data_IF_395646251646
#
_entry.id   IF_395646251646
#
_cell.length_a   1.000
_cell.length_b   1.000
_cell.length_c   1.000
_cell.angle_alpha   90.00
_cell.angle_beta   90.00
_cell.angle_gamma   90.00
#
_symmetry.space_group_name_H-M   'P 1'
#
loop_
_entity.id
_entity.type
_entity.pdbx_description
1 polymer ?
#
# COMPACT_ATOMS: atom_id res chain seq x y z
N UNK A 1 2.45 10.66 12.44
CA UNK A 1 2.33 9.61 11.96
C UNK A 1 3.31 9.34 10.83
N UNK A 2 3.89 8.52 10.95
CA UNK A 2 4.62 8.36 9.70
C UNK A 2 4.50 7.34 8.65
N UNK A 3 3.63 7.71 6.90
CA UNK A 3 3.36 6.84 6.08
C UNK A 3 4.30 5.72 6.10
N UNK A 4 3.82 4.70 6.53
CA UNK A 4 4.18 3.22 6.35
C UNK A 4 3.55 2.34 5.18
N UNK A 5 4.40 2.40 4.12
CA UNK A 5 4.08 1.46 2.72
C UNK A 5 4.20 0.00 3.05
N UNK A 6 3.07 -1.03 2.69
CA UNK A 6 3.25 -2.35 1.93
C UNK A 6 2.94 -2.14 0.66
N UNK A 7 4.10 -2.71 -0.53
CA UNK A 7 4.20 -2.48 -1.67
C UNK A 7 4.05 -4.28 -1.92
N UNK A 8 3.03 -4.53 -2.17
CA UNK A 8 2.17 -5.89 -2.86
C UNK A 8 2.48 -5.85 -4.22
N UNK A 9 2.82 -6.56 -5.05
CA UNK A 9 2.67 -7.14 -6.08
C UNK A 9 3.45 -8.38 -7.02
N UNK A 10 3.06 -9.04 -7.98
CA UNK A 10 3.66 -9.71 -8.67
C UNK A 10 5.36 -8.82 -9.43
N UNK A 11 6.42 -10.02 -9.06
CA UNK A 11 7.86 -10.29 -9.85
C UNK A 11 8.44 -11.02 -10.29
N UNK A 12 7.31 -11.97 -10.66
CA UNK A 12 7.60 -13.08 -11.25
C UNK A 12 8.09 -13.19 -12.92
N UNK A 13 8.25 -12.11 -13.75
CA UNK A 13 8.61 -11.96 -15.06
C UNK A 13 9.33 -10.50 -15.01
N UNK A 14 9.77 -10.52 -16.35
CA UNK A 14 10.68 -8.99 -16.56
C UNK A 14 9.05 -7.65 -16.75
N UNK A 15 8.33 -8.33 -17.28
CA UNK A 15 7.00 -6.82 -17.57
C UNK A 15 6.63 -6.41 -16.03
N UNK A 16 6.33 -7.73 -14.98
CA UNK A 16 5.66 -7.84 -13.67
C UNK A 16 7.42 -7.03 -12.52
N UNK A 17 8.26 -7.14 -13.15
CA UNK A 17 9.54 -6.38 -12.54
C UNK A 17 9.63 -5.28 -12.92
N UNK A 18 9.73 -4.61 -14.09
CA UNK A 18 9.96 -3.48 -14.54
C UNK A 18 8.30 -2.62 -13.84
N UNK A 19 7.34 -2.93 -14.12
CA UNK A 19 6.23 -2.50 -13.41
C UNK A 19 6.39 -1.94 -11.78
N UNK A 20 6.62 -2.80 -11.10
CA UNK A 20 7.17 -2.82 -9.29
C UNK A 20 8.58 -1.91 -9.27
N UNK A 21 9.54 -1.81 -10.03
CA UNK A 21 10.85 -1.16 -10.08
C UNK A 21 10.28 0.45 -10.47
N UNK A 22 9.45 0.53 -11.67
CA UNK A 22 9.12 2.22 -11.70
C UNK A 22 7.89 2.26 -10.31
N UNK A 23 7.21 2.00 -9.56
CA UNK A 23 6.63 2.62 -9.16
C UNK A 23 7.92 2.46 -7.42
N UNK A 24 8.58 1.53 -6.76
CA UNK A 24 9.87 1.99 -5.99
C UNK A 24 10.76 2.69 -6.54
N UNK A 25 10.72 3.38 -7.32
CA UNK A 25 11.69 4.39 -8.02
C UNK A 25 11.34 5.45 -7.95
N UNK A 26 9.51 5.87 -7.83
CA UNK A 26 8.31 6.98 -7.62
C UNK A 26 8.79 6.68 -5.99
N UNK A 27 8.64 5.88 -5.17
CA UNK A 27 8.74 5.83 -3.86
C UNK A 27 10.26 6.37 -3.33
N UNK A 28 10.92 6.19 -3.54
CA UNK A 28 12.19 6.55 -2.91
C UNK A 28 12.48 7.66 -3.87
N UNK A 29 12.26 8.42 -4.62
CA UNK A 29 12.15 9.97 -5.25
C UNK A 29 11.61 10.72 -3.96
N UNK A 30 10.32 10.36 -3.83
CA UNK A 30 9.62 11.26 -2.39
C UNK A 30 10.03 10.45 -0.95
N UNK A 31 10.95 9.80 -0.94
CA UNK A 31 11.66 9.32 0.47
C UNK A 31 10.61 8.27 1.18
N UNK A 32 9.80 8.17 0.31
CA UNK A 32 8.97 7.29 1.01
C UNK A 32 9.29 6.16 2.08
N UNK A 33 8.67 5.33 3.33
CA UNK A 33 9.19 4.26 3.87
C UNK A 33 7.95 3.68 3.84
N UNK A 34 9.05 2.70 2.78
CA UNK A 34 7.48 1.17 2.53
C UNK A 34 9.03 -0.18 2.44
N UNK A 35 7.92 -1.03 2.38
CA UNK A 35 8.32 -2.68 2.56
C UNK A 35 7.90 -3.15 0.99
N UNK A 36 8.95 -3.45 0.55
CA UNK A 36 8.79 -4.89 -0.80
C UNK A 36 8.92 -5.85 -0.81
N UNK A 37 8.42 -6.90 -0.49
CA UNK A 37 8.65 -8.25 -0.23
C UNK A 37 10.26 -8.79 -1.85
N UNK A 38 9.80 -8.26 -3.08
CA UNK A 38 11.13 -7.99 -4.10
C UNK A 38 12.88 -7.77 -3.04
N UNK A 39 12.43 -6.52 -2.56
CA UNK A 39 13.60 -6.31 -2.13
C UNK A 39 14.11 -6.88 -0.98
N UNK A 40 13.33 -7.58 -0.14
CA UNK A 40 13.25 -8.46 0.84
C UNK A 40 13.95 -10.06 0.83
N UNK A 41 14.16 -10.45 -0.48
CA UNK A 41 14.47 -11.86 -0.93
C UNK A 41 13.74 -12.41 -0.92
N UNK A 42 12.74 -11.87 -1.68
CA UNK A 42 11.45 -12.85 -2.64
C UNK A 42 11.56 -13.96 -3.31
N UNK A 43 13.12 -14.56 -4.15
CA UNK A 43 13.46 -15.17 -4.67
C UNK A 43 14.40 -16.47 -4.16
N UNK A 44 13.44 -18.05 -4.28
CA UNK A 44 14.12 -18.92 -3.60
C UNK A 44 13.85 -20.12 -4.71
N UNK A 45 14.08 -19.65 -5.73
CA UNK A 45 14.55 -21.01 -6.67
C UNK A 45 15.04 -21.72 -7.32
N UNK A 46 16.49 -20.74 -6.71
CA UNK A 46 17.58 -21.53 -6.51
C UNK A 46 18.11 -22.13 -5.08
N UNK A 47 17.48 -22.31 -4.07
CA UNK A 47 17.44 -23.12 -3.19
C UNK A 47 17.04 -24.41 -3.10
N UNK A 48 18.02 -25.38 -2.37
CA UNK A 48 17.69 -26.21 -1.98
C UNK A 48 15.67 -27.01 -1.22
N UNK A 49 14.58 -27.70 -1.54
CA UNK A 49 14.04 -28.27 -1.34
C UNK A 49 13.75 -27.53 0.71
N UNK A 50 14.65 -28.11 1.11
CA UNK A 50 14.27 -27.96 2.57
C UNK A 50 15.02 -26.57 3.41
N UNK A 51 16.19 -25.99 1.82
CA UNK A 51 16.17 -24.43 2.26
C UNK A 51 14.63 -23.58 1.64
N UNK A 52 14.26 -24.08 0.51
CA UNK A 52 13.34 -23.24 0.50
C UNK A 52 12.12 -23.31 1.49
N UNK A 53 12.01 -24.25 1.87
CA UNK A 53 10.30 -24.72 2.98
C UNK A 53 11.05 -23.43 4.26
N UNK A 54 12.24 -22.98 4.68
CA UNK A 54 12.51 -22.38 5.67
C UNK A 54 12.49 -20.89 5.38
N UNK A 55 12.81 -20.88 4.26
CA UNK A 55 12.73 -19.08 3.70
C UNK A 55 11.26 -19.18 3.43
N UNK A 56 10.66 -20.22 2.84
CA UNK A 56 9.29 -19.79 2.48
C UNK A 56 8.48 -18.98 3.69
N UNK A 57 8.63 -20.30 4.75
CA UNK A 57 8.04 -19.69 6.22
C UNK A 57 8.31 -18.30 6.86
N UNK A 58 9.66 -17.22 6.63
CA UNK A 58 10.87 -17.20 6.46
C UNK A 58 10.41 -15.07 6.51
N UNK A 59 10.08 -15.52 4.85
CA UNK A 59 9.81 -14.63 3.66
C UNK A 59 7.83 -14.50 3.89
N UNK A 60 7.12 -15.46 4.38
CA UNK A 60 5.47 -15.08 4.96
C UNK A 60 5.73 -14.33 6.03
N UNK A 61 6.35 -15.02 7.41
CA UNK A 61 6.37 -14.14 8.16
C UNK A 61 6.56 -13.07 8.62
N UNK A 62 8.00 -12.40 7.74
CA UNK A 62 8.11 -10.88 7.33
C UNK A 62 7.27 -9.74 6.80
N UNK A 63 6.73 -11.25 5.56
CA UNK A 63 5.71 -10.19 5.01
C UNK A 63 3.87 -9.52 5.97
N UNK A 64 3.51 -10.83 6.93
CA UNK A 64 2.41 -10.52 7.48
C UNK A 64 3.02 -9.28 8.26
N UNK A 65 4.11 -9.35 8.89
CA UNK A 65 4.77 -8.69 10.21
C UNK A 65 4.90 -6.98 9.51
N UNK A 66 5.55 -6.79 8.43
CA UNK A 66 4.78 -5.38 7.54
C UNK A 66 3.98 -5.48 6.98
N UNK A 67 2.93 -6.50 7.02
CA UNK A 67 1.55 -5.64 6.67
C UNK A 67 0.40 -5.27 7.71
N UNK A 68 1.15 -5.95 8.83
CA UNK A 68 0.77 -5.37 10.60
C UNK A 68 0.89 -3.66 11.02
N UNK A 69 2.37 -3.61 10.21
CA UNK A 69 3.12 -2.45 11.16
C UNK A 69 2.66 -1.45 9.80
N UNK A 70 2.18 -1.72 8.72
CA UNK A 70 1.90 -0.70 7.72
C UNK A 70 0.94 -0.09 7.75
N UNK A 71 0.20 1.47 7.70
CA UNK A 71 -0.85 1.64 7.27
C UNK A 71 -1.38 2.12 6.08
N UNK A 72 -0.54 1.56 4.83
CA UNK A 72 -0.74 1.87 3.80
C UNK A 72 -0.48 0.76 3.08
N UNK A 73 -1.52 -0.25 2.08
CA UNK A 73 -1.40 -1.32 1.24
C UNK A 73 -1.34 -0.65 -0.32
N UNK A 74 -0.53 -0.75 -0.87
CA UNK A 74 -0.14 -0.31 -2.20
C UNK A 74 -0.25 -1.75 -3.29
N UNK A 75 -1.09 -1.74 -3.74
CA UNK A 75 -1.13 -3.33 -4.81
C UNK A 75 -1.76 -3.29 -6.03
N UNK A 76 -0.45 -3.86 -6.52
CA UNK A 76 -0.32 -4.13 -7.82
C UNK A 76 -1.38 -4.98 -8.60
N UNK A 77 -2.08 -4.72 -9.36
CA UNK A 77 -3.02 -5.81 -9.77
C UNK A 77 -3.53 -5.94 -11.02
N UNK A 78 -2.16 -5.66 -11.85
CA UNK A 78 -1.93 -5.90 -13.10
C UNK A 78 -1.54 -7.93 -12.85
N UNK A 79 -1.78 -8.64 -13.94
CA UNK A 79 -1.65 -10.23 -13.95
C UNK A 79 -2.78 -10.65 -12.68
N UNK A 80 -3.43 -10.01 -12.14
CA UNK A 80 -4.22 -10.98 -11.17
C UNK A 80 -3.60 -12.17 -10.09
N UNK A 81 -2.22 -11.42 -9.94
CA UNK A 81 -1.75 -12.55 -8.80
C UNK A 81 -2.43 -12.96 -7.16
N UNK A 82 -2.48 -14.18 -7.30
CA UNK A 82 -3.00 -14.80 -5.76
C UNK A 82 -2.74 -15.00 -5.43
N UNK A 83 -1.25 -14.24 -5.15
CA UNK A 83 -0.35 -13.61 -3.57
C UNK A 83 -0.72 -12.47 -3.28
N UNK A 84 -0.81 -11.54 -4.58
CA UNK A 84 -1.26 -10.05 -3.72
C UNK A 84 -3.03 -9.93 -3.40
N UNK A 85 -3.66 -10.54 -4.28
CA UNK A 85 -5.07 -10.51 -3.78
C UNK A 85 -5.48 -11.09 -2.55
N UNK A 86 -4.46 -12.17 -1.55
CA UNK A 86 -3.99 -12.96 -0.29
C UNK A 86 -4.14 -11.57 0.92
N UNK A 87 -2.93 -10.79 -0.28
CA UNK A 87 -2.39 -9.65 0.88
C UNK A 87 -3.59 -8.65 1.08
N UNK A 88 -4.16 -8.29 -0.12
CA UNK A 88 -5.29 -7.20 -0.27
C UNK A 88 -6.15 -7.70 0.83
N UNK A 89 -6.70 -8.97 0.99
CA UNK A 89 -8.11 -9.82 1.55
C UNK A 89 -7.13 -9.54 2.97
N UNK A 90 -6.09 -10.01 3.48
CA UNK A 90 -5.46 -9.66 4.99
C UNK A 90 -5.55 -8.33 5.07
N UNK A 91 -4.96 -7.82 4.78
CA UNK A 91 -5.12 -6.61 5.26
C UNK A 91 -6.01 -5.26 5.39
N UNK A 92 -7.31 -5.74 4.50
CA UNK A 92 -8.53 -5.13 4.70
C UNK A 92 -9.05 -5.59 5.95
N UNK A 93 -8.71 -7.02 6.43
CA UNK A 93 -9.13 -7.71 7.62
C UNK A 93 -8.43 -7.11 8.80
N UNK A 94 -7.08 -6.99 8.92
CA UNK A 94 -6.90 -6.08 9.88
C UNK A 94 -7.21 -4.63 10.16
N UNK A 95 -7.62 -3.91 9.23
CA UNK A 95 -8.40 -2.50 8.67
C UNK A 95 -9.58 -2.91 9.49
N UNK A 96 -10.11 -3.78 9.44
CA UNK A 96 -11.92 -3.64 9.49
C UNK A 96 -11.58 -4.08 11.40
N UNK A 97 -10.49 -5.24 11.57
CA UNK A 97 -10.55 -5.37 12.90
C UNK A 97 -10.30 -4.10 13.90
N UNK A 98 -9.44 -2.95 13.00
CA UNK A 98 -9.30 -2.36 14.23
C UNK A 98 -9.81 -1.10 14.46
N UNK A 99 -11.22 -0.82 13.21
CA UNK A 99 -11.75 -0.18 13.26
C UNK A 99 -13.32 -0.33 14.55
N UNK A 100 -13.63 -1.86 14.45
CA UNK A 100 -14.23 -2.34 15.59
C UNK A 100 -13.74 -2.25 17.11
N UNK A 101 -12.38 -2.05 17.04
CA UNK A 101 -11.83 -2.44 18.84
C UNK A 101 -11.52 -0.95 19.05
N UNK A 102 -11.65 0.33 18.48
CA UNK A 102 -11.37 1.36 18.99
C UNK A 102 -12.37 3.10 18.92
N UNK A 103 -13.08 2.70 20.11
CA UNK A 103 -14.00 3.57 20.64
C UNK A 103 -13.43 4.51 20.71
N UNK A 104 -11.60 4.66 21.31
CA UNK A 104 -11.15 6.23 21.45
C UNK A 104 -9.98 6.54 20.72
N UNK A 105 -9.77 5.78 19.55
CA UNK A 105 -8.64 6.17 19.05
C UNK A 105 -8.56 6.35 17.23
N UNK A 106 -9.88 6.11 17.20
CA UNK A 106 -10.42 6.06 15.75
C UNK A 106 -8.99 7.13 14.44
N UNK A 107 -8.18 8.01 14.95
CA UNK A 107 -7.24 8.60 14.09
C UNK A 107 -6.05 7.88 14.23
N UNK A 108 -5.52 7.00 15.11
CA UNK A 108 -4.29 6.58 15.07
C UNK A 108 -4.08 5.52 14.23
N UNK A 109 -5.11 4.89 14.11
CA UNK A 109 -5.54 3.20 13.46
C UNK A 109 -5.62 3.11 11.78
N UNK A 110 -6.07 4.71 11.15
CA UNK A 110 -6.09 4.88 9.76
C UNK A 110 -5.13 4.15 9.12
N UNK A 111 -5.86 2.97 8.27
CA UNK A 111 -5.22 1.84 7.32
C UNK A 111 -6.23 2.56 5.96
N UNK A 112 -5.44 2.43 4.88
CA UNK A 112 -5.87 2.69 3.53
C UNK A 112 -5.30 1.50 2.42
N UNK A 113 -6.19 0.97 1.60
CA UNK A 113 -5.51 0.64 0.59
C UNK A 113 -5.85 0.85 -0.90
N UNK A 114 -5.30 0.71 -1.59
CA UNK A 114 -4.48 1.57 -2.56
C UNK A 114 -4.07 0.45 -3.86
N UNK A 115 -4.80 0.85 -4.89
CA UNK A 115 -4.75 -0.45 -6.17
C UNK A 115 -3.99 0.30 -7.23
N UNK A 116 -3.60 -0.07 -8.06
CA UNK A 116 -2.15 0.31 -9.01
C UNK A 116 -2.52 -0.68 -10.00
N UNK A 117 -2.90 -0.46 -11.79
CA UNK A 117 -2.43 -0.85 -12.74
C UNK A 117 -2.01 -0.19 -13.76
N UNK A 118 -1.43 -0.48 -14.48
CA UNK A 118 -1.08 -0.28 -15.65
C UNK A 118 -1.87 0.06 -16.93
N UNK A 119 -2.93 -1.23 -16.74
CA UNK A 119 -4.15 -1.53 -17.84
C UNK A 119 -5.22 -0.95 -17.29
N UNK A 120 -6.01 -0.25 -17.65
CA UNK A 120 -7.38 0.38 -17.56
C UNK A 120 -8.17 -1.37 -17.93
N UNK A 121 -8.68 -1.70 -16.51
CA UNK A 121 -9.40 -3.23 -16.73
C UNK A 121 -10.17 -2.58 -15.31
N UNK A 122 -11.68 -3.39 -15.77
CA UNK A 122 -12.36 -3.18 -13.86
C UNK A 122 -11.94 -4.30 -13.03
N UNK A 123 -11.63 -3.44 -11.46
CA UNK A 123 -11.71 -4.48 -10.77
C UNK A 123 -12.87 -5.18 -10.15
N UNK A 124 -12.73 -6.57 -9.96
CA UNK A 124 -13.82 -7.65 -9.50
C UNK A 124 -14.40 -6.65 -8.34
N UNK A 125 -16.01 -6.92 -8.02
CA UNK A 125 -16.48 -5.75 -6.67
C UNK A 125 -15.99 -5.79 -5.89
N UNK A 126 -15.59 -7.59 -5.13
CA UNK A 126 -14.89 -7.71 -4.13
C UNK A 126 -13.50 -6.93 -3.61
N UNK A 127 -12.63 -6.24 -4.68
CA UNK A 127 -11.20 -5.60 -4.67
C UNK A 127 -11.98 -4.49 -4.85
N UNK A 128 -12.94 -4.01 -5.80
CA UNK A 128 -13.22 -2.48 -6.07
C UNK A 128 -13.73 -2.01 -4.33
N UNK A 129 -14.83 -2.74 -3.77
CA UNK A 129 -15.28 -1.77 -2.70
C UNK A 129 -14.62 -2.30 -1.23
N UNK A 130 -13.35 -2.74 -1.28
CA UNK A 130 -11.93 -3.21 -0.56
C UNK A 130 -11.06 -2.43 -0.49
N UNK A 131 -10.99 -1.27 -1.25
CA UNK A 131 -10.34 -0.69 -1.46
C UNK A 131 -10.42 0.99 -1.61
N UNK A 132 -9.89 2.19 -1.05
CA UNK A 132 -9.66 3.49 -1.05
C UNK A 132 -9.28 4.05 -1.97
N UNK A 133 -8.71 3.90 -2.76
CA UNK A 133 -8.41 4.38 -4.37
C UNK A 133 -7.93 3.22 -5.23
N UNK A 134 -8.21 3.66 -6.31
CA UNK A 134 -7.66 3.05 -7.56
C UNK A 134 -6.92 4.02 -8.53
N UNK A 135 -5.34 3.66 -8.85
CA UNK A 135 -4.47 4.44 -9.41
C UNK A 135 -4.63 4.06 -10.96
N UNK A 136 -4.16 4.90 -12.33
CA UNK A 136 -4.47 3.85 -13.41
C UNK A 136 -2.87 4.98 -14.03
N UNK A 137 -2.31 4.09 -14.31
CA UNK A 137 -0.97 4.53 -15.33
C UNK A 137 -0.23 5.28 -14.45
N UNK A 138 1.04 5.14 -15.18
CA UNK A 138 2.11 5.81 -14.45
C UNK A 138 2.09 7.31 -14.11
N UNK A 139 0.83 8.45 -14.83
CA UNK A 139 0.84 9.88 -14.98
C UNK A 139 0.12 9.80 -13.25
N UNK A 140 -1.07 9.25 -13.06
CA UNK A 140 -1.47 8.74 -11.99
C UNK A 140 -0.74 8.57 -10.93
N UNK A 141 0.05 7.60 -10.98
CA UNK A 141 0.87 7.40 -9.81
C UNK A 141 1.42 8.41 -9.31
N UNK A 142 2.41 9.24 -9.83
CA UNK A 142 3.03 10.54 -10.00
C UNK A 142 2.48 11.79 -9.54
N UNK A 143 1.31 11.90 -9.82
CA UNK A 143 0.43 12.90 -8.82
C UNK A 143 0.11 12.16 -7.21
N UNK A 144 -0.26 10.67 -7.49
CA UNK A 144 -0.71 10.34 -5.97
C UNK A 144 0.97 10.52 -5.04
N UNK A 145 1.98 10.40 -5.71
CA UNK A 145 3.00 10.16 -5.20
C UNK A 145 3.28 11.72 -4.19
N UNK A 146 3.35 12.57 -5.52
CA UNK A 146 3.24 14.12 -5.15
C UNK A 146 2.43 14.90 -4.56
N UNK A 147 1.39 14.36 -4.06
CA UNK A 147 0.18 14.60 -3.48
C UNK A 147 0.47 14.16 -2.35
N UNK A 148 0.54 12.66 -1.78
CA UNK A 148 1.00 12.30 -0.43
C UNK A 148 2.19 12.44 0.22
N UNK A 149 3.11 13.04 -0.23
CA UNK A 149 4.45 13.39 0.13
C UNK A 149 4.29 14.63 0.71
N UNK A 150 3.49 15.61 0.05
CA UNK A 150 3.29 16.80 0.92
C UNK A 150 2.03 17.01 2.04
N UNK A 151 1.19 15.98 1.76
CA UNK A 151 0.23 15.47 2.81
C UNK A 151 1.12 14.81 3.92
N UNK A 152 2.09 14.23 3.78
CA UNK A 152 2.45 13.45 5.04
C UNK A 152 4.00 13.68 5.36
N UNK A 153 4.91 14.65 4.82
CA UNK A 153 6.10 15.47 4.73
C UNK A 153 5.91 16.73 5.76
N UNK A 154 4.88 17.17 5.90
CA UNK A 154 5.06 18.25 7.33
C UNK A 154 5.65 17.38 8.09
N UNK A 155 7.27 17.24 8.60
CA UNK A 155 7.86 16.84 9.60
C UNK A 155 6.90 17.22 11.04
N UNK A 156 5.86 15.95 11.49
CA UNK A 156 5.48 15.22 12.66
C UNK A 156 6.83 15.54 13.71
N UNK A 157 7.74 15.88 13.14
CA UNK A 157 9.20 15.32 14.36
C UNK A 157 9.70 17.04 14.75
N UNK A 158 9.20 18.06 14.71
CA UNK A 158 9.89 19.06 15.34
C UNK A 158 8.80 19.74 16.30
N UNK A 159 9.14 19.81 17.32
CA UNK A 159 7.70 20.73 18.38
C UNK A 159 6.30 20.31 18.13
N UNK A 160 6.21 19.24 19.24
CA UNK A 160 4.81 18.87 19.23
C UNK A 160 4.48 20.38 20.81
N UNK A 161 4.35 21.66 20.36
CA UNK A 161 4.13 22.14 21.41
C UNK A 161 2.46 22.41 20.49
N UNK A 162 1.89 22.54 22.10
CA UNK A 162 0.48 22.27 22.17
C UNK A 162 -0.75 23.05 21.04
N UNK A 163 -0.90 22.64 19.87
CA UNK A 163 -1.94 22.97 19.25
C UNK A 163 -2.35 22.83 17.32
N UNK A 164 -1.43 21.41 17.42
CA UNK A 164 -2.25 20.82 16.07
C UNK A 164 -3.18 19.84 16.59
N UNK A 165 -4.00 20.84 15.48
CA UNK A 165 -5.61 20.36 14.56
C UNK A 165 -5.25 19.20 14.03
N UNK A 166 -5.85 17.72 14.80
CA UNK A 166 -5.89 17.00 14.40
C UNK A 166 -7.05 16.66 13.24
N UNK A 167 -8.12 17.26 13.97
CA UNK A 167 -9.53 17.10 12.89
C UNK A 167 -8.96 17.79 11.20
N UNK A 168 -8.24 18.62 11.30
CA UNK A 168 -7.44 19.24 9.87
C UNK A 168 -6.75 18.63 9.37
N UNK A 169 -5.88 18.01 9.90
CA UNK A 169 -4.80 17.03 9.25
C UNK A 169 -5.68 15.60 8.90
N UNK A 170 -6.68 15.00 9.38
CA UNK A 170 -7.49 14.12 9.05
C UNK A 170 -8.06 14.49 7.74
N UNK A 171 -8.80 15.46 8.24
CA UNK A 171 -9.87 15.76 7.07
C UNK A 171 -8.72 16.55 5.70
N UNK A 172 -7.48 16.75 5.49
CA UNK A 172 -6.55 16.92 4.71
C UNK A 172 -6.07 15.55 3.73
N UNK A 173 -5.85 14.69 4.48
CA UNK A 173 -5.62 13.21 4.33
C UNK A 173 -7.14 12.39 3.39
N UNK A 174 -7.91 12.77 4.12
CA UNK A 174 -9.42 12.47 3.88
C UNK A 174 -9.83 13.27 1.99
N UNK A 175 -9.62 14.35 1.94
CA UNK A 175 -9.78 15.05 0.42
C UNK A 175 -8.59 14.94 -0.36
N UNK A 176 -6.70 14.55 0.19
CA UNK A 176 -6.80 13.43 -0.85
C UNK A 176 -7.08 12.53 -1.27
N UNK A 177 -7.65 11.76 -0.46
CA UNK A 177 -7.49 10.42 -0.70
C UNK A 177 -9.36 10.27 -1.67
N UNK A 178 -10.42 11.13 -1.20
CA UNK A 178 -11.24 11.41 -2.30
C UNK A 178 -11.03 12.40 -3.52
N UNK A 179 -9.89 13.06 -3.71
CA UNK A 179 -9.07 13.21 -4.96
C UNK A 179 -9.20 12.18 -5.94
N UNK A 180 -8.26 11.32 -5.19
CA UNK A 180 -8.11 10.00 -5.78
C UNK A 180 -9.53 9.30 -6.07
N UNK A 181 -10.13 8.94 -5.70
CA UNK A 181 -11.53 8.10 -5.62
C UNK A 181 -12.60 8.76 -6.55
N UNK A 182 -12.27 10.22 -7.07
CA UNK A 182 -12.71 10.46 -8.31
C UNK A 182 -11.90 10.32 -9.46
N UNK A 183 -10.74 9.52 -9.45
CA UNK A 183 -9.79 9.26 -10.30
C UNK A 183 -10.53 7.88 -10.70
N UNK A 184 -11.22 7.25 -9.90
CA UNK A 184 -11.85 6.03 -10.31
C UNK A 184 -12.79 6.11 -11.73
N UNK A 185 -11.85 5.37 -12.64
CA UNK A 185 -12.66 5.34 -13.89
C UNK A 185 -13.87 4.47 -13.57
N UNK A 186 -14.90 4.80 -13.97
CA UNK A 186 -16.22 3.80 -14.44
C UNK A 186 -16.02 2.55 -15.08
N UNK A 187 -15.72 1.55 -13.78
CA UNK A 187 -15.43 0.12 -14.16
C UNK A 187 -16.85 -0.57 -13.77
N UNK A 188 -16.74 -1.13 -15.08
CA UNK A 188 -18.14 -2.41 -15.24
C UNK A 188 -17.54 -3.54 -15.14
#
# INVERSE_FOLDING_TARGET
>A
MTMKIYLAGPFFNPKQIETIEAIENEFDKYGFNYFSPRKSGGVISHLSPEDRTKASKSIYDSNINAMIDANVLFAIVDGRDTGTVYEMGYFRALTDHFKFKSETSAAEHKRYSITYTNENFGLNIMLKESVDAHIVGVNDLQKFAGLSARAWDKPYGRQMTSGIDWEDHIGRRQKILEQFQNFNPDVE
#
